data_IF_444586716959
#
_entry.id   IF_444586716959
#
_cell.length_a   1.000
_cell.length_b   1.000
_cell.length_c   1.000
_cell.angle_alpha   90.00
_cell.angle_beta   90.00
_cell.angle_gamma   90.00
#
_symmetry.space_group_name_H-M   'P 1'
#
loop_
_entity.id
_entity.type
_entity.pdbx_description
1 polymer ?
#
# COMPACT_ATOMS: atom_id res chain seq x y z
N UNK A 1 -5.56 2.12 -10.33
CA UNK A 1 -5.86 0.68 -9.31
C UNK A 1 -5.21 1.60 -7.62
N UNK A 2 -6.25 1.79 -7.19
CA UNK A 2 -5.48 2.14 -5.81
C UNK A 2 -5.49 1.36 -4.45
N UNK A 3 -4.43 0.97 -3.89
CA UNK A 3 -4.69 -0.20 -2.87
C UNK A 3 -4.04 0.24 -1.52
N UNK A 4 -4.11 -0.02 -0.31
CA UNK A 4 -3.59 0.44 0.70
C UNK A 4 -2.77 -0.86 1.09
N UNK A 5 -1.95 -0.58 1.54
CA UNK A 5 -0.31 -1.25 2.17
C UNK A 5 -0.41 -1.12 3.52
N UNK A 6 -0.88 -2.18 4.19
CA UNK A 6 -0.98 -1.89 5.75
C UNK A 6 -0.06 -3.09 6.46
N UNK A 7 1.04 -2.47 7.37
CA UNK A 7 2.33 -3.05 7.77
C UNK A 7 2.44 -2.59 9.50
N UNK A 8 3.24 -3.15 9.88
CA UNK A 8 3.46 -2.42 11.43
C UNK A 8 4.16 -0.95 11.72
N UNK A 9 3.27 -0.45 12.06
CA UNK A 9 3.25 1.03 12.48
C UNK A 9 5.11 1.49 12.97
N UNK A 10 5.92 0.24 13.33
CA UNK A 10 7.19 0.57 13.65
C UNK A 10 7.97 -0.02 12.99
N UNK A 11 7.39 0.36 11.07
CA UNK A 11 8.83 -0.11 10.63
C UNK A 11 8.94 1.26 10.32
N UNK A 12 10.04 1.75 9.55
CA UNK A 12 10.49 3.03 8.74
C UNK A 12 9.90 3.19 7.00
N UNK A 13 9.56 4.21 7.02
CA UNK A 13 8.87 4.52 6.06
C UNK A 13 9.82 3.89 4.28
N UNK A 14 11.11 3.97 4.81
CA UNK A 14 12.01 3.33 3.90
C UNK A 14 11.41 1.90 3.55
N UNK A 15 11.64 1.10 5.03
CA UNK A 15 10.95 -0.35 4.80
C UNK A 15 9.83 -0.52 4.17
N UNK A 16 8.39 -0.17 4.71
CA UNK A 16 7.27 -0.05 4.20
C UNK A 16 7.01 -0.15 2.64
N UNK A 17 7.98 1.21 2.06
CA UNK A 17 8.14 1.47 0.85
C UNK A 17 8.44 0.03 -0.05
N UNK A 18 10.01 -0.13 0.56
CA UNK A 18 10.47 -1.35 -0.45
C UNK A 18 9.55 -2.27 -0.18
N UNK A 19 8.43 -3.15 0.78
CA UNK A 19 7.53 -3.64 0.39
C UNK A 19 6.68 -3.22 -0.71
N UNK A 20 6.31 -1.75 -0.63
CA UNK A 20 5.00 -2.10 -1.54
C UNK A 20 5.40 -1.84 -3.13
N UNK A 21 6.57 -1.58 -3.40
CA UNK A 21 7.42 -1.77 -4.40
C UNK A 21 7.10 -2.84 -5.29
N UNK A 22 7.79 -3.68 -4.23
CA UNK A 22 7.59 -5.04 -4.60
C UNK A 22 6.37 -5.96 -4.86
N UNK A 23 5.17 -5.30 -4.11
CA UNK A 23 3.75 -5.95 -4.64
C UNK A 23 3.24 -5.46 -5.96
N UNK A 24 3.69 -3.51 -6.09
CA UNK A 24 3.55 -2.98 -7.40
C UNK A 24 4.10 -3.48 -8.36
N UNK A 25 5.32 -4.19 -8.61
CA UNK A 25 6.13 -4.77 -9.47
C UNK A 25 5.51 -5.91 -9.78
N UNK A 26 5.11 -6.71 -8.79
CA UNK A 26 4.45 -8.52 -8.93
C UNK A 26 3.17 -8.01 -9.89
N UNK A 27 2.25 -6.80 -9.37
CA UNK A 27 1.27 -6.95 -9.85
C UNK A 27 1.41 -6.25 -11.38
N UNK A 28 2.47 -5.68 -11.90
CA UNK A 28 2.65 -5.28 -13.69
C UNK A 28 3.53 -6.41 -13.87
N UNK A 29 3.98 -7.13 -13.13
CA UNK A 29 4.40 -8.84 -13.44
C UNK A 29 2.83 -9.18 -14.53
N UNK A 30 2.09 -9.19 -13.45
CA UNK A 30 0.77 -10.16 -14.07
C UNK A 30 -0.29 -9.60 -14.84
N UNK A 31 -0.18 -8.08 -14.78
CA UNK A 31 -0.87 -7.24 -15.57
C UNK A 31 -0.80 -5.83 -16.24
N UNK A 32 0.25 -5.87 -17.28
CA UNK A 32 1.64 -5.21 -17.99
C UNK A 32 0.92 -4.05 -17.67
N UNK A 33 -0.27 -3.53 -18.14
CA UNK A 33 -1.20 -2.23 -18.39
C UNK A 33 -1.19 -1.43 -17.44
N UNK A 34 -1.53 -2.19 -15.99
CA UNK A 34 -1.93 -1.63 -14.68
C UNK A 34 -1.43 -0.07 -14.34
N UNK A 35 -2.43 0.35 -13.81
CA UNK A 35 -1.41 1.94 -13.12
C UNK A 35 -1.99 1.50 -11.74
N UNK A 36 -0.88 1.16 -10.82
CA UNK A 36 -1.33 1.34 -8.91
C UNK A 36 -0.57 2.58 -8.84
N UNK A 37 -1.90 3.05 -7.42
CA UNK A 37 -1.35 4.16 -6.64
C UNK A 37 -0.92 3.61 -5.41
N UNK A 38 -0.57 3.23 -4.53
CA UNK A 38 -0.60 3.15 -3.20
C UNK A 38 -0.39 3.68 -2.13
N UNK A 39 -1.12 3.45 -0.91
CA UNK A 39 -0.58 4.03 0.21
C UNK A 39 0.12 2.89 0.98
N UNK A 40 0.92 3.60 1.75
CA UNK A 40 1.38 2.64 2.93
C UNK A 40 0.84 2.96 4.41
N UNK A 41 0.30 2.28 4.97
CA UNK A 41 -0.19 2.79 6.46
C UNK A 41 -0.17 1.88 7.12
N UNK A 42 -0.06 2.27 8.48
CA UNK A 42 0.08 1.50 9.71
C UNK A 42 -1.15 0.82 9.61
N UNK A 43 -0.93 -1.25 10.28
CA UNK A 43 -1.53 -1.83 10.37
C UNK A 43 -2.55 -1.69 12.00
N UNK A 44 -2.02 -1.16 12.58
CA UNK A 44 -2.41 -1.01 13.77
C UNK A 44 -3.31 0.60 14.73
N UNK A 45 -3.48 1.42 13.42
CA UNK A 45 -3.93 2.59 13.43
C UNK A 45 -5.22 2.18 12.67
N UNK A 46 -6.59 1.88 13.40
CA UNK A 46 -7.84 2.01 13.30
C UNK A 46 -8.02 2.87 11.69
N UNK A 47 -7.43 3.79 11.77
CA UNK A 47 -7.59 4.97 10.87
C UNK A 47 -7.50 4.24 9.63
N UNK A 48 -6.50 3.62 9.19
CA UNK A 48 -5.93 2.52 8.13
C UNK A 48 -7.33 2.06 7.07
N UNK A 49 -7.99 1.59 8.50
CA UNK A 49 -9.46 0.65 7.45
C UNK A 49 -10.35 1.50 7.67
N UNK A 50 -10.56 2.75 7.39
CA UNK A 50 -11.88 4.27 7.86
C UNK A 50 -11.59 4.90 6.30
N UNK A 51 -11.00 4.55 5.48
CA UNK A 51 -11.45 5.28 4.33
C UNK A 51 -12.15 5.42 3.38
N UNK A 52 -13.27 4.44 3.71
CA UNK A 52 -14.68 3.99 2.80
C UNK A 52 -15.04 5.48 2.66
N UNK A 53 -14.96 6.59 3.75
CA UNK A 53 -15.46 7.96 3.19
C UNK A 53 -15.01 9.37 3.11
N UNK A 54 -13.59 8.75 2.52
CA UNK A 54 -12.82 9.87 2.07
C UNK A 54 -12.59 10.93 0.74
N UNK A 55 -13.67 10.61 0.49
CA UNK A 55 -14.25 11.42 -1.49
C UNK A 55 -15.12 12.55 -1.25
#
# INVERSE_FOLDING_TARGET
MDVHVLVPGTWSVYRGHDLTEDVIDALVEVVPDIRVSAHLEPIDDPRSYADEDDY
#
